data_IF_114144023018
#
_entry.id   IF_114144023018
#
_cell.length_a   1.000
_cell.length_b   1.000
_cell.length_c   1.000
_cell.angle_alpha   90.00
_cell.angle_beta   90.00
_cell.angle_gamma   90.00
#
_symmetry.space_group_name_H-M   'P 1'
#
loop_
_entity.id
_entity.type
_entity.pdbx_description
1 polymer ?
#
# COMPACT_ATOMS: atom_id res chain seq x y z
N UNK A 1 17.65 -19.36 3.54
CA UNK A 1 16.03 -20.28 3.65
C UNK A 1 15.26 -19.48 2.51
N UNK A 2 14.47 -19.81 2.06
CA UNK A 2 13.93 -19.53 0.60
C UNK A 2 12.42 -18.82 1.18
N UNK A 3 12.10 -17.67 0.60
CA UNK A 3 10.24 -17.31 0.73
C UNK A 3 9.59 -17.44 -0.63
N UNK A 4 8.70 -18.23 -0.36
CA UNK A 4 8.09 -18.40 -1.42
C UNK A 4 6.84 -17.59 -1.58
N UNK A 5 5.91 -17.08 -2.79
CA UNK A 5 4.82 -16.19 -2.88
C UNK A 5 3.94 -17.54 -3.73
N UNK A 6 2.86 -17.76 -2.58
CA UNK A 6 2.08 -18.33 -2.77
C UNK A 6 0.57 -17.87 -3.35
N UNK A 7 0.62 -16.57 -2.41
CA UNK A 7 -0.93 -16.08 -3.28
C UNK A 7 -0.62 -14.64 -3.53
N UNK A 8 -1.55 -13.99 -4.78
CA UNK A 8 -1.40 -12.25 -4.69
C UNK A 8 -2.89 -12.10 -5.40
N UNK A 9 -3.21 -10.92 -4.61
CA UNK A 9 -3.89 -9.82 -4.63
C UNK A 9 -3.69 -8.86 -4.98
N UNK A 10 -4.37 -7.65 -6.09
CA UNK A 10 -3.84 -6.94 -6.81
C UNK A 10 -5.41 -5.97 -7.10
N UNK A 11 -5.87 -4.82 -6.52
CA UNK A 11 -7.11 -3.90 -6.61
C UNK A 11 -6.47 -2.77 -7.29
N UNK A 12 -6.96 -2.12 -8.42
CA UNK A 12 -6.40 -0.63 -8.70
C UNK A 12 -7.18 -0.40 -9.45
N UNK A 13 -7.25 1.32 -10.51
CA UNK A 13 -7.89 1.76 -11.26
C UNK A 13 -7.87 0.81 -13.01
N UNK A 14 -7.07 -0.12 -13.26
CA UNK A 14 -6.95 -1.15 -13.88
C UNK A 14 -7.94 -2.22 -13.85
N UNK A 15 -8.32 -2.42 -12.54
CA UNK A 15 -9.38 -3.63 -12.15
C UNK A 15 -8.56 -4.86 -11.29
N UNK A 16 -8.92 -5.61 -11.24
CA UNK A 16 -7.89 -6.75 -10.29
C UNK A 16 -7.01 -7.14 -10.99
N UNK A 17 -5.75 -8.42 -10.66
CA UNK A 17 -4.87 -8.21 -10.86
C UNK A 17 -4.59 -9.08 -12.49
N UNK A 18 -5.25 -9.80 -13.23
CA UNK A 18 -5.65 -10.48 -14.23
C UNK A 18 -6.11 -9.01 -15.41
N UNK A 19 -7.15 -8.61 -15.00
CA UNK A 19 -7.23 -7.20 -15.64
C UNK A 19 -6.42 -6.30 -16.16
N UNK A 20 -5.41 -5.50 -14.58
CA UNK A 20 -4.61 -5.04 -14.94
C UNK A 20 -3.70 -5.16 -16.03
N UNK A 21 -3.07 -6.54 -15.63
CA UNK A 21 -2.49 -7.31 -16.72
C UNK A 21 -2.76 -7.21 -17.93
N UNK A 22 -3.71 -7.42 -18.57
CA UNK A 22 -4.44 -7.46 -19.68
C UNK A 22 -4.02 -5.78 -20.58
N UNK A 23 -4.74 -5.33 -19.54
CA UNK A 23 -4.71 -3.80 -19.86
C UNK A 23 -3.37 -3.47 -19.79
N UNK A 24 -2.37 -3.48 -19.45
CA UNK A 24 -1.03 -2.98 -19.16
C UNK A 24 -0.37 -3.65 -20.29
N UNK A 25 -0.36 -4.60 -20.43
CA UNK A 25 0.08 -5.40 -22.52
C UNK A 25 -0.24 -4.67 -23.44
N UNK A 26 -1.84 -3.97 -23.20
CA UNK A 26 -2.87 -3.45 -24.18
C UNK A 26 -1.65 -1.80 -24.13
N UNK A 27 -1.25 -1.36 -23.09
CA UNK A 27 -0.73 0.07 -23.44
C UNK A 27 -1.66 0.73 -22.84
N UNK A 28 -2.77 0.15 -22.09
CA UNK A 28 -4.02 0.90 -21.49
C UNK A 28 -3.51 1.98 -20.13
N UNK A 29 -4.05 3.33 -20.01
CA UNK A 29 -3.75 3.64 -18.73
C UNK A 29 -5.48 3.77 -18.24
N UNK A 30 -5.54 4.01 -17.14
CA UNK A 30 -6.58 4.95 -16.16
C UNK A 30 -6.26 5.70 -15.83
N UNK A 31 -5.23 6.48 -16.20
CA UNK A 31 -5.84 7.81 -15.45
C UNK A 31 -6.88 8.55 -16.58
N UNK A 32 -7.86 9.17 -15.74
CA UNK A 32 -8.75 10.40 -16.20
C UNK A 32 -8.51 11.78 -15.42
N UNK A 33 -9.06 12.36 -16.11
CA UNK A 33 -9.80 14.26 -15.64
C UNK A 33 -11.10 13.70 -14.99
N UNK A 34 -10.94 14.12 -13.50
CA UNK A 34 -11.67 14.08 -12.62
C UNK A 34 -11.92 15.09 -11.95
N UNK A 35 -13.02 15.10 -11.00
CA UNK A 35 -13.44 16.79 -10.38
C UNK A 35 -13.62 15.91 -9.23
N UNK A 36 -13.05 14.98 -7.90
CA UNK A 36 -13.59 14.31 -6.69
C UNK A 36 -14.54 15.45 -6.02
N UNK A 37 -13.64 16.88 -5.52
CA UNK A 37 -14.21 17.95 -4.72
C UNK A 37 -14.52 18.78 -5.44
N UNK A 38 -15.86 19.49 -5.15
CA UNK A 38 -16.08 20.41 -5.41
C UNK A 38 -15.16 21.84 -6.25
N UNK A 39 -14.81 21.65 -4.53
CA UNK A 39 -13.99 23.00 -4.14
C UNK A 39 -12.10 22.72 -5.03
N UNK A 40 -12.13 21.97 -6.06
CA UNK A 40 -10.86 21.39 -6.12
C UNK A 40 -10.94 21.49 -8.14
N UNK A 41 -10.15 21.93 -8.69
CA UNK A 41 -10.07 22.03 -10.51
C UNK A 41 -10.56 20.24 -10.65
N UNK A 42 -10.97 20.28 -12.10
CA UNK A 42 -10.37 18.71 -12.90
C UNK A 42 -8.73 18.75 -12.64
N UNK A 43 -8.41 17.26 -12.12
CA UNK A 43 -6.86 16.81 -12.25
C UNK A 43 -6.98 15.05 -12.48
N UNK A 44 -5.56 14.88 -13.30
CA UNK A 44 -5.55 13.59 -13.66
C UNK A 44 -5.66 13.02 -12.27
N UNK A 45 -6.55 11.47 -12.21
CA UNK A 45 -6.15 10.62 -11.12
C UNK A 45 -6.74 9.65 -11.56
N UNK A 46 -6.06 8.35 -11.15
CA UNK A 46 -6.20 7.50 -11.18
C UNK A 46 -7.17 6.68 -10.24
N UNK A 47 -8.50 6.87 -10.84
CA UNK A 47 -9.66 5.87 -9.42
C UNK A 47 -10.26 4.58 -9.92
N UNK A 48 -10.41 4.03 -8.82
CA UNK A 48 -10.84 2.72 -8.68
C UNK A 48 -12.46 2.41 -9.17
N UNK A 49 -13.12 3.53 -8.34
CA UNK A 49 -14.47 3.87 -8.90
C UNK A 49 -14.83 5.29 -9.33
N UNK A 50 -15.78 5.68 -9.16
CA UNK A 50 -16.17 6.80 -10.16
C UNK A 50 -15.68 8.13 -8.90
N UNK A 51 -15.56 7.78 -7.89
CA UNK A 51 -15.00 8.53 -6.94
C UNK A 51 -13.89 8.15 -6.02
N UNK A 52 -13.62 8.96 -5.05
CA UNK A 52 -12.24 8.26 -4.05
C UNK A 52 -13.07 7.28 -3.08
N UNK A 53 -12.54 5.85 -3.02
CA UNK A 53 -12.82 4.58 -2.28
C UNK A 53 -12.36 4.90 -0.76
N UNK A 54 -13.23 4.54 0.22
CA UNK A 54 -12.48 4.07 1.23
C UNK A 54 -11.91 3.64 1.59
N UNK A 55 -10.65 3.22 2.25
CA UNK A 55 -9.55 1.94 2.57
C UNK A 55 -9.86 1.15 3.03
N UNK A 56 -10.86 0.97 4.56
CA UNK A 56 -11.52 -0.21 4.59
C UNK A 56 -12.28 -0.96 3.55
N UNK A 57 -12.88 -0.77 2.72
CA UNK A 57 -13.25 -1.15 1.66
C UNK A 57 -12.35 -1.92 0.94
N UNK A 58 -10.82 -1.15 0.41
CA UNK A 58 -10.33 -1.64 -0.33
C UNK A 58 -9.05 -2.63 0.30
N UNK A 59 -8.83 -2.58 1.51
CA UNK A 59 -8.35 -3.64 2.34
C UNK A 59 -8.99 -5.27 2.61
N UNK A 60 -10.72 -4.67 2.29
CA UNK A 60 -11.15 -5.77 2.87
C UNK A 60 -11.46 -7.16 1.20
N UNK A 61 -11.02 -6.12 0.23
CA UNK A 61 -11.46 -7.00 -1.22
C UNK A 61 -10.18 -7.15 -1.83
N UNK A 62 -9.12 -6.79 -1.31
CA UNK A 62 -7.70 -7.08 -1.82
C UNK A 62 -7.01 -8.74 -0.93
N UNK A 63 -7.61 -8.33 0.51
CA UNK A 63 -7.00 -9.51 1.32
C UNK A 63 -8.22 -10.49 1.16
N UNK A 64 -9.08 -10.35 0.61
CA UNK A 64 -10.04 -11.54 0.01
C UNK A 64 -9.56 -12.06 -0.92
N UNK A 65 -9.29 -11.70 -2.08
CA UNK A 65 -8.67 -12.43 -3.09
C UNK A 65 -7.26 -12.57 -3.17
N UNK A 66 -6.68 -11.99 -2.72
CA UNK A 66 -5.76 -12.81 -1.81
C UNK A 66 -4.98 -13.83 -0.92
N UNK A 67 -6.20 -14.13 0.05
CA UNK A 67 -6.76 -15.52 0.61
C UNK A 67 -7.01 -16.63 -0.42
N UNK A 68 -8.27 -15.85 -1.39
CA UNK A 68 -8.78 -17.03 -2.15
C UNK A 68 -7.63 -17.14 -2.91
N UNK A 69 -6.69 -16.33 -3.83
CA UNK A 69 -5.80 -16.92 -4.80
C UNK A 69 -4.76 -17.94 -4.28
N UNK A 70 -4.28 -17.89 -3.02
CA UNK A 70 -3.68 -18.89 -2.31
C UNK A 70 -4.22 -19.96 -2.17
N UNK A 71 -5.75 -19.92 -1.89
CA UNK A 71 -5.86 -21.13 -1.55
C UNK A 71 -6.06 -21.49 -0.05
N UNK A 72 -6.09 -20.77 0.51
CA UNK A 72 -6.03 -20.34 2.25
C UNK A 72 -7.43 -20.51 2.61
N UNK A 73 -7.71 -20.86 3.79
CA UNK A 73 -9.56 -20.69 4.22
C UNK A 73 -9.23 -20.04 5.61
N UNK A 74 -9.70 -18.77 5.77
CA UNK A 74 -9.61 -18.30 7.24
C UNK A 74 -10.64 -19.17 8.43
N UNK A 75 -10.04 -18.84 9.80
CA UNK A 75 -8.96 -18.08 10.60
C UNK A 75 -7.59 -18.79 10.29
N UNK A 76 -7.00 -17.92 10.05
CA UNK A 76 -5.24 -17.91 10.00
C UNK A 76 -4.93 -17.13 11.63
N UNK A 77 -4.84 -17.86 12.19
CA UNK A 77 -4.47 -17.91 13.79
C UNK A 77 -3.09 -17.01 13.61
N UNK A 78 -1.69 -18.28 12.75
CA UNK A 78 -0.50 -18.37 13.07
C UNK A 78 -0.28 -17.65 11.75
N UNK A 79 -0.83 -16.81 11.00
CA UNK A 79 -0.14 -15.80 10.13
C UNK A 79 0.23 -14.28 10.84
N UNK A 80 1.51 -14.19 10.43
CA UNK A 80 1.81 -12.63 10.34
C UNK A 80 0.99 -11.95 9.07
N UNK A 81 0.99 -10.41 9.80
CA UNK A 81 0.13 -9.74 8.68
C UNK A 81 1.41 -8.33 8.46
N UNK A 82 1.89 -7.83 7.93
CA UNK A 82 2.66 -6.82 7.39
C UNK A 82 1.83 -5.86 6.54
N UNK A 83 1.41 -5.13 6.80
CA UNK A 83 0.30 -4.10 5.58
C UNK A 83 0.97 -2.65 6.27
N UNK A 84 1.29 -2.22 5.03
CA UNK A 84 1.53 -0.20 5.05
C UNK A 84 0.68 0.25 4.34
N UNK A 85 0.79 1.42 4.64
CA UNK A 85 0.37 2.63 4.00
C UNK A 85 0.57 3.34 4.16
N UNK A 86 1.08 4.87 3.26
CA UNK A 86 2.21 6.00 3.38
C UNK A 86 0.80 7.14 3.98
N UNK A 87 -0.45 6.92 4.17
CA UNK A 87 -1.58 7.79 4.17
C UNK A 87 -2.29 6.92 5.09
N UNK A 88 -2.28 6.06 5.21
CA UNK A 88 -3.33 5.11 6.80
C UNK A 88 -5.06 5.86 6.04
N UNK A 89 -5.88 6.32 7.08
CA UNK A 89 -7.24 6.38 6.32
C UNK A 89 -7.09 7.58 6.89
N UNK A 90 -6.38 8.58 6.32
CA UNK A 90 -6.15 9.97 6.04
C UNK A 90 -7.31 10.94 5.46
N UNK A 91 -8.20 10.17 4.83
CA UNK A 91 -9.45 10.51 4.40
C UNK A 91 -10.39 10.92 5.28
N UNK A 92 -10.46 9.71 6.33
CA UNK A 92 -11.76 9.72 7.59
C UNK A 92 -10.90 10.72 8.43
N UNK A 93 -9.57 10.89 8.38
CA UNK A 93 -9.05 11.40 9.58
C UNK A 93 -9.95 13.10 8.99
N UNK A 94 -9.32 13.38 8.15
CA UNK A 94 -10.23 14.46 7.07
C UNK A 94 -11.37 15.11 7.55
N UNK A 95 -12.17 14.30 7.71
CA UNK A 95 -14.03 14.11 8.09
C UNK A 95 -13.80 13.98 9.52
N UNK A 96 -12.75 13.86 10.44
CA UNK A 96 -13.27 13.60 12.12
C UNK A 96 -12.58 14.78 12.15
N UNK A 97 -11.52 15.38 11.75
CA UNK A 97 -10.86 16.56 12.27
C UNK A 97 -11.64 17.82 11.84
N UNK A 98 -12.64 17.46 10.44
CA UNK A 98 -13.44 18.93 9.96
C UNK A 98 -14.45 19.08 11.02
N UNK A 99 -14.91 17.92 11.43
CA UNK A 99 -16.57 18.00 12.52
C UNK A 99 -16.03 18.22 13.63
N UNK A 100 -14.82 18.26 14.49
CA UNK A 100 -14.39 18.41 15.84
C UNK A 100 -14.23 19.72 15.74
N UNK A 101 -13.12 20.15 14.87
CA UNK A 101 -12.48 21.18 15.23
C UNK A 101 -13.10 22.60 14.26
N UNK A 102 -13.82 22.21 13.21
CA UNK A 102 -14.53 23.46 12.45
C UNK A 102 -15.99 23.68 12.13
N UNK A 103 -16.71 22.55 12.97
CA UNK A 103 -18.11 22.45 13.39
C UNK A 103 -18.23 23.05 15.26
N UNK A 104 -19.28 23.60 14.93
CA UNK A 104 -19.68 23.98 16.93
C UNK A 104 -20.25 22.88 17.55
N UNK A 105 -19.07 21.77 17.98
CA UNK A 105 -19.10 20.72 18.94
C UNK A 105 -18.61 21.06 20.01
N UNK A 106 -19.35 21.03 20.81
CA UNK A 106 -19.38 20.81 22.71
C UNK A 106 -18.49 20.03 23.00
N UNK A 107 -17.48 20.57 24.19
CA UNK A 107 -16.43 19.94 24.72
C UNK A 107 -16.14 18.43 25.18
N UNK A 108 -17.67 18.09 25.50
CA UNK A 108 -17.75 16.54 26.09
C UNK A 108 -18.47 15.95 24.66
N UNK A 109 -18.61 15.97 23.44
CA UNK A 109 -18.70 15.52 22.58
C UNK A 109 -17.01 14.69 22.17
N UNK A 110 -15.57 16.03 22.16
CA UNK A 110 -14.63 15.24 22.24
C UNK A 110 -14.03 13.88 22.84
N UNK A 111 -14.38 14.11 24.13
CA UNK A 111 -14.24 13.16 25.25
C UNK A 111 -14.43 11.58 24.66
N UNK A 112 -15.95 11.47 24.45
CA UNK A 112 -16.35 10.41 24.18
C UNK A 112 -16.12 9.99 22.95
N UNK A 113 -15.27 10.84 21.89
CA UNK A 113 -15.38 10.17 20.38
C UNK A 113 -13.59 9.57 20.09
N UNK A 114 -12.41 10.23 21.53
CA UNK A 114 -11.42 9.58 21.33
C UNK A 114 -10.87 8.12 20.77
N UNK A 115 -12.09 6.83 21.51
CA UNK A 115 -12.32 5.93 20.66
C UNK A 115 -12.04 5.65 19.03
N UNK A 116 -13.13 7.06 18.37
CA UNK A 116 -13.18 6.86 16.99
C UNK A 116 -11.54 7.31 16.31
N UNK A 117 -11.17 8.33 16.96
CA UNK A 117 -9.59 8.88 16.62
C UNK A 117 -8.62 7.30 16.62
N UNK A 118 -8.49 6.54 17.82
CA UNK A 118 -7.18 5.91 17.51
C UNK A 118 -8.05 4.87 16.51
N UNK A 119 -9.13 4.80 15.95
CA UNK A 119 -9.34 3.29 14.71
C UNK A 119 -9.02 4.12 13.89
N UNK A 120 -8.09 5.36 13.39
CA UNK A 120 -8.15 6.14 12.37
C UNK A 120 -6.47 6.24 12.19
N UNK A 121 -5.73 6.02 13.03
CA UNK A 121 -4.29 6.00 13.30
C UNK A 121 -3.72 5.37 11.83
N UNK A 122 -2.19 5.29 11.34
CA UNK A 122 -1.96 4.94 10.32
C UNK A 122 -1.31 3.52 10.65
N UNK A 123 -1.34 2.77 11.86
CA UNK A 123 -1.24 0.95 12.14
C UNK A 123 -2.54 0.74 11.65
N UNK A 124 -3.81 1.63 11.58
CA UNK A 124 -4.79 0.52 11.31
C UNK A 124 -5.57 -0.33 10.43
N UNK A 125 -4.64 -0.19 9.21
CA UNK A 125 -5.02 -0.87 7.61
C UNK A 125 -4.30 -2.32 8.37
N UNK A 126 -2.97 -2.35 8.65
CA UNK A 126 -2.91 -3.34 9.36
C UNK A 126 -3.33 -4.58 10.30
N UNK A 127 -4.00 -3.89 11.53
CA UNK A 127 -4.91 -4.33 12.14
C UNK A 127 -6.20 -4.60 11.60
N UNK A 128 -6.79 -4.13 10.73
CA UNK A 128 -8.01 -4.77 10.37
C UNK A 128 -7.90 -5.85 9.30
N UNK A 129 -6.82 -5.96 8.70
CA UNK A 129 -6.50 -7.01 7.61
C UNK A 129 -6.16 -8.07 8.86
N UNK A 130 -5.49 -8.25 9.86
CA UNK A 130 -5.38 -8.94 10.42
C UNK A 130 -6.58 -9.28 11.28
N UNK A 131 -7.26 -8.58 11.81
CA UNK A 131 -9.04 -8.76 12.19
C UNK A 131 -9.70 -10.06 11.08
N UNK A 132 -9.31 -9.52 9.79
CA UNK A 132 -10.39 -10.42 8.53
C UNK A 132 -9.95 -11.61 8.63
N UNK A 133 -8.63 -11.99 8.71
CA UNK A 133 -8.35 -13.46 8.46
C UNK A 133 -7.79 -13.95 10.08
N UNK A 134 -8.26 -13.47 11.12
CA UNK A 134 -8.33 -14.04 12.04
C UNK A 134 -6.74 -14.19 12.97
N UNK A 135 -6.04 -13.10 11.95
CA UNK A 135 -4.51 -13.66 12.34
C UNK A 135 -4.30 -13.31 13.91
N UNK A 136 -3.72 -14.25 14.74
CA UNK A 136 -2.79 -13.77 16.27
C UNK A 136 -1.45 -13.50 16.21
N UNK A 137 -0.58 -13.92 14.94
CA UNK A 137 0.66 -13.59 14.80
C UNK A 137 0.84 -11.90 14.99
N UNK A 138 2.45 -11.99 14.59
CA UNK A 138 2.92 -10.57 14.35
C UNK A 138 2.43 -9.90 13.62
N UNK A 139 1.82 -8.52 13.78
CA UNK A 139 1.25 -7.41 13.04
C UNK A 139 1.91 -6.41 12.93
N UNK A 140 2.43 -5.75 11.59
CA UNK A 140 3.52 -4.78 12.07
C UNK A 140 3.17 -3.65 10.52
N UNK A 141 3.03 -2.68 10.66
CA UNK A 141 1.99 -1.22 10.00
C UNK A 141 3.70 -0.62 9.46
N UNK A 142 4.24 -1.01 8.47
CA UNK A 142 5.62 0.09 8.23
C UNK A 142 4.98 1.05 7.09
N UNK A 143 5.60 2.44 7.44
CA UNK A 143 5.69 3.39 6.59
C UNK A 143 6.88 4.14 6.33
N UNK A 144 7.06 4.00 4.62
CA UNK A 144 8.09 4.56 4.53
C UNK A 144 8.16 5.42 2.87
N UNK A 145 6.70 6.13 3.14
CA UNK A 145 6.43 6.92 2.01
C UNK A 145 5.94 5.95 0.14
N UNK A 146 6.58 6.72 -0.52
CA UNK A 146 6.29 5.84 -1.79
C UNK A 146 7.16 4.11 -1.59
N UNK A 147 7.66 4.13 -1.04
CA UNK A 147 8.54 2.73 -0.65
C UNK A 147 7.83 1.85 0.57
N UNK A 148 6.88 2.30 0.81
CA UNK A 148 5.99 1.10 1.83
C UNK A 148 5.77 -0.17 1.78
N UNK A 149 5.53 -0.17 0.66
CA UNK A 149 5.15 -1.47 0.10
C UNK A 149 6.44 -2.64 -0.40
N UNK A 150 7.46 -2.03 -0.65
CA UNK A 150 8.54 -2.60 -0.90
C UNK A 150 9.10 -3.04 1.16
N UNK A 151 9.01 -2.09 1.58
CA UNK A 151 9.50 -2.49 3.08
C UNK A 151 8.52 -3.09 4.01
N UNK A 152 7.17 -3.16 3.27
CA UNK A 152 6.13 -4.60 3.84
C UNK A 152 6.84 -5.77 3.45
N UNK A 153 6.86 -6.13 2.24
CA UNK A 153 7.51 -6.99 1.50
C UNK A 153 9.19 -7.51 2.40
N UNK A 154 9.81 -6.63 2.96
CA UNK A 154 11.11 -6.71 3.55
C UNK A 154 11.03 -7.51 4.54
N UNK A 155 10.23 -6.82 5.68
CA UNK A 155 9.54 -7.19 6.60
C UNK A 155 8.71 -8.38 6.50
N UNK A 156 8.20 -9.09 6.03
CA UNK A 156 7.40 -9.97 6.04
C UNK A 156 8.53 -11.31 5.38
N UNK A 157 9.34 -10.98 4.58
CA UNK A 157 10.17 -11.88 4.32
C UNK A 157 11.60 -12.13 5.45
N UNK A 158 11.70 -11.10 6.47
CA UNK A 158 12.52 -11.55 7.54
C UNK A 158 11.74 -12.25 8.63
N UNK A 159 10.67 -11.68 8.92
CA UNK A 159 9.88 -12.66 9.69
C UNK A 159 9.63 -14.35 9.33
N UNK A 160 9.87 -14.89 8.02
CA UNK A 160 9.77 -16.06 7.60
C UNK A 160 11.33 -16.22 8.07
N UNK A 161 12.32 -15.68 7.24
CA UNK A 161 14.06 -15.95 7.38
C UNK A 161 14.14 -16.47 8.52
N UNK A 162 13.52 -15.73 9.91
CA UNK A 162 14.40 -15.95 11.31
C UNK A 162 13.07 -16.56 11.77
N UNK A 163 12.39 -17.34 11.20
CA UNK A 163 11.67 -18.37 11.80
C UNK A 163 10.65 -17.89 12.99
N UNK A 164 10.60 -16.72 12.72
CA UNK A 164 8.89 -16.25 13.71
C UNK A 164 7.57 -16.29 13.00
N UNK A 165 7.80 -16.80 11.86
CA UNK A 165 6.24 -16.58 11.31
C UNK A 165 6.84 -17.87 9.81
N UNK A 166 6.01 -18.76 9.51
CA UNK A 166 5.74 -19.74 8.93
C UNK A 166 4.85 -19.01 7.56
N UNK A 167 3.84 -18.43 7.68
CA UNK A 167 3.22 -17.46 7.03
C UNK A 167 2.61 -16.14 7.25
N UNK A 168 3.33 -15.41 6.27
CA UNK A 168 2.93 -14.00 6.26
C UNK A 168 1.98 -13.21 5.27
N UNK A 169 1.23 -12.43 5.23
CA UNK A 169 0.19 -11.90 4.45
C UNK A 169 1.38 -9.93 4.71
N UNK A 170 1.50 -9.77 3.23
CA UNK A 170 2.78 -8.84 3.18
C UNK A 170 2.06 -7.44 1.91
N UNK A 171 2.05 -6.31 1.97
CA UNK A 171 1.72 -5.34 0.84
C UNK A 171 1.45 -3.83 1.52
N UNK A 172 0.98 -3.31 0.45
CA UNK A 172 0.29 -1.79 1.01
C UNK A 172 -0.70 -1.80 0.04
N UNK A 173 -1.40 -0.83 1.04
CA UNK A 173 -2.44 0.05 0.12
C UNK A 173 -3.26 1.23 0.86
N UNK A 174 -3.49 1.52 -0.65
CA UNK A 174 -3.17 3.36 -0.52
C UNK A 174 -4.92 4.13 -0.87
N UNK A 175 -5.42 4.94 -1.07
CA UNK A 175 -6.51 5.75 -1.21
C UNK A 175 -5.84 6.86 -0.55
N UNK A 176 -5.06 7.38 -1.61
CA UNK A 176 -4.24 8.82 -1.14
C UNK A 176 -5.09 10.27 -1.39
N UNK A 177 -6.67 10.21 -2.31
CA UNK A 177 -7.18 11.07 -2.92
C UNK A 177 -8.07 11.49 -2.00
N UNK A 178 -7.38 12.67 -1.63
CA UNK A 178 -8.24 13.61 -0.39
C UNK A 178 -7.84 14.94 -0.41
N UNK A 179 -8.56 15.39 -0.24
CA UNK A 179 -8.08 17.45 -0.37
C UNK A 179 -6.59 17.80 0.68
N UNK A 180 -6.55 17.32 1.14
CA UNK A 180 -5.31 17.03 1.94
C UNK A 180 -4.23 16.76 1.36
N UNK A 181 -3.87 15.79 0.78
CA UNK A 181 -3.01 15.25 -0.11
C UNK A 181 -3.21 15.63 -1.41
N UNK A 182 -3.93 16.12 -1.81
CA UNK A 182 -4.02 16.89 -3.39
C UNK A 182 -3.05 18.17 -3.00
N UNK A 183 -4.08 18.96 -2.26
CA UNK A 183 -3.35 20.22 -1.79
C UNK A 183 -1.98 20.44 -1.21
N UNK A 184 -1.44 19.36 -0.32
CA UNK A 184 0.07 19.07 -0.09
C UNK A 184 0.55 18.98 -1.52
N UNK A 185 0.83 18.33 -2.57
CA UNK A 185 0.99 17.85 -3.47
C UNK A 185 1.38 18.82 -4.41
N UNK A 186 -0.07 19.95 -5.15
CA UNK A 186 0.07 20.89 -5.26
C UNK A 186 1.12 21.82 -4.89
N UNK A 187 0.86 22.09 -3.49
CA UNK A 187 1.38 23.13 -2.94
C UNK A 187 3.53 22.69 -2.94
N UNK A 188 3.80 21.48 -2.71
CA UNK A 188 4.87 21.29 -3.58
C UNK A 188 5.40 21.43 -4.79
N UNK A 189 4.54 21.66 -5.17
CA UNK A 189 5.05 21.94 -6.79
C UNK A 189 4.98 20.40 -7.43
N UNK A 190 4.24 19.16 -7.19
CA UNK A 190 4.66 18.05 -7.40
C UNK A 190 3.43 17.35 -8.31
N UNK A 191 2.35 17.53 -8.24
CA UNK A 191 1.48 17.32 -8.89
C UNK A 191 1.44 17.82 -10.86
N UNK A 192 1.16 16.22 -11.52
CA UNK A 192 1.14 16.44 -13.04
C UNK A 192 -0.05 17.16 -13.52
N UNK A 193 0.18 17.95 -14.56
CA UNK A 193 -1.17 18.72 -14.77
C UNK A 193 -2.10 17.90 -15.89
N UNK A 194 -1.36 17.03 -16.86
CA UNK A 194 -2.08 16.20 -17.93
C UNK A 194 -2.08 14.76 -18.01
N UNK A 195 -1.05 14.42 -17.09
CA UNK A 195 -0.88 13.15 -17.08
C UNK A 195 0.35 11.98 -16.31
N UNK A 196 0.73 11.75 -16.14
CA UNK A 196 1.69 10.63 -15.55
C UNK A 196 3.08 10.28 -16.76
N UNK A 197 3.98 10.60 -16.95
CA UNK A 197 4.70 10.43 -17.90
C UNK A 197 6.10 10.35 -17.29
N UNK A 198 6.49 9.04 -16.78
CA UNK A 198 7.51 8.68 -16.19
C UNK A 198 8.90 8.65 -17.35
N UNK A 199 9.60 8.93 -16.89
CA UNK A 199 11.29 8.98 -17.59
C UNK A 199 11.39 9.40 -18.68
N UNK A 200 10.32 10.53 -19.00
CA UNK A 200 9.81 11.44 -20.10
C UNK A 200 11.02 13.05 -19.82
N UNK A 201 11.22 13.54 -20.92
CA UNK A 201 11.52 14.88 -21.33
C UNK A 201 10.56 15.95 -20.97
N UNK A 202 9.91 15.60 -20.68
CA UNK A 202 8.37 16.47 -20.60
C UNK A 202 7.67 16.41 -19.78
N UNK A 203 8.34 15.37 -18.83
CA UNK A 203 7.69 14.87 -17.27
C UNK A 203 7.12 15.97 -16.27
N UNK A 204 6.22 16.36 -15.84
CA UNK A 204 5.71 17.35 -15.01
C UNK A 204 5.36 16.96 -13.68
N UNK A 205 5.38 15.73 -12.93
CA UNK A 205 5.18 15.27 -12.11
C UNK A 205 4.40 13.88 -11.65
N UNK A 206 3.78 13.41 -10.97
CA UNK A 206 3.45 12.30 -10.15
C UNK A 206 1.74 12.58 -10.40
N UNK A 207 0.73 11.34 -10.80
CA UNK A 207 -0.54 11.50 -10.70
C UNK A 207 -1.50 10.56 -9.60
N UNK A 208 -1.91 10.93 -8.50
CA UNK A 208 -2.62 10.53 -7.74
C UNK A 208 -3.06 9.00 -8.46
N UNK A 209 -3.23 8.20 -7.15
CA UNK A 209 -4.14 6.68 -7.83
C UNK A 209 -4.55 5.97 -6.77
N UNK A 210 -5.63 5.64 -6.58
CA UNK A 210 -6.18 4.73 -5.60
C UNK A 210 -5.16 3.12 -6.31
N UNK A 211 -5.07 1.95 -4.83
CA UNK A 211 -4.51 0.58 -5.16
C UNK A 211 -4.17 -0.20 -3.91
N UNK A 212 -3.95 -1.27 -4.49
CA UNK A 212 -3.39 -2.25 -3.21
C UNK A 212 -2.72 -3.51 -3.94
N UNK A 213 -2.01 -3.81 -3.61
CA UNK A 213 -1.32 -5.60 -3.90
C UNK A 213 -0.64 -5.79 -2.31
N UNK A 214 -1.03 -7.28 -2.23
CA UNK A 214 -1.08 -7.86 -0.92
C UNK A 214 -0.33 -9.17 -2.02
N UNK A 215 0.45 -10.18 -1.25
CA UNK A 215 1.11 -11.37 -1.44
C UNK A 215 0.63 -12.33 0.01
N UNK A 216 0.69 -13.20 -0.03
CA UNK A 216 0.96 -14.39 0.76
C UNK A 216 2.56 -14.69 0.46
N UNK A 217 3.37 -15.04 1.25
CA UNK A 217 4.51 -15.57 1.76
C UNK A 217 4.16 -16.28 2.44
N UNK A 218 5.40 -17.47 2.34
CA UNK A 218 5.57 -18.80 3.05
C UNK A 218 6.95 -19.57 2.83
N UNK A 219 6.94 -20.01 4.35
CA UNK A 219 8.45 -21.17 4.21
C UNK A 219 8.20 -22.34 2.97
N UNK A 220 9.35 -22.74 2.65
CA UNK A 220 9.04 -23.72 1.60
C UNK A 220 8.60 -25.03 2.28
N UNK A 221 8.49 -25.36 3.59
CA UNK A 221 8.41 -25.92 4.36
C UNK A 221 6.70 -26.28 4.41
N UNK A 222 6.25 -25.15 4.77
CA UNK A 222 4.76 -25.10 5.00
C UNK A 222 3.71 -24.92 3.25
N UNK A 223 4.90 -24.17 2.39
CA UNK A 223 4.26 -24.59 0.98
C UNK A 223 4.20 -26.12 0.03
N UNK A 224 4.89 -26.71 0.78
CA UNK A 224 5.19 -28.23 0.54
C UNK A 224 3.83 -29.35 1.00
N UNK A 225 3.79 -28.63 2.29
CA UNK A 225 2.79 -29.51 3.31
C UNK A 225 2.01 -29.58 2.91
N UNK A 226 1.37 -28.07 2.23
CA UNK A 226 -0.21 -28.03 1.87
C UNK A 226 -0.57 -27.63 0.34
N UNK A 227 0.76 -28.44 -0.28
CA UNK A 227 0.63 -28.01 -2.10
C UNK A 227 -0.10 -27.19 -2.58
N UNK A 228 0.77 -26.06 -1.70
CA UNK A 228 0.90 -24.66 -2.85
C UNK A 228 0.76 -24.41 -3.91
N UNK A 229 0.13 -23.53 -4.27
CA UNK A 229 0.82 -22.92 -6.15
C UNK A 229 1.54 -22.21 -5.45
N UNK A 230 2.88 -22.24 -5.99
CA UNK A 230 4.02 -21.56 -6.22
C UNK A 230 3.89 -20.20 -6.91
N UNK A 231 3.71 -19.14 -7.12
CA UNK A 231 3.63 -17.82 -8.43
C UNK A 231 5.34 -17.31 -8.62
N UNK A 232 6.26 -17.33 -7.10
CA UNK A 232 7.77 -17.16 -7.42
C UNK A 232 8.37 -17.45 -6.02
N UNK A 233 9.55 -16.64 -6.24
CA UNK A 233 10.28 -16.90 -4.72
C UNK A 233 11.06 -15.53 -4.65
N UNK A 234 10.95 -14.56 -3.38
CA UNK A 234 11.53 -13.58 -2.75
C UNK A 234 13.22 -14.27 -2.52
N UNK A 235 13.93 -13.62 -3.70
CA UNK A 235 15.69 -13.38 -3.60
C UNK A 235 16.18 -12.75 -2.48
N UNK A 236 16.01 -11.22 -2.43
CA UNK A 236 16.76 -10.15 -1.68
C UNK A 236 16.02 -9.13 -2.06
N UNK A 237 16.54 -8.40 -1.54
CA UNK A 237 15.64 -6.71 -1.34
C UNK A 237 16.99 -5.84 -0.52
N UNK A 238 16.55 -4.61 -0.47
CA UNK A 238 17.76 -3.52 -0.14
C UNK A 238 16.65 -2.54 0.15
N UNK A 239 16.95 -1.62 1.05
CA UNK A 239 16.69 -0.92 1.44
C UNK A 239 17.58 0.52 1.79
N UNK A 240 17.19 1.65 1.01
CA UNK A 240 18.68 2.32 1.28
C UNK A 240 18.17 4.00 1.72
N UNK A 241 18.45 5.25 2.00
CA UNK A 241 18.10 6.38 2.03
C UNK A 241 19.27 6.91 1.17
N UNK A 242 18.34 7.78 0.58
CA UNK A 242 19.55 8.91 -0.17
C UNK A 242 20.18 10.14 1.13
N UNK A 243 19.53 10.50 2.15
CA UNK A 243 19.87 11.50 3.26
C UNK A 243 20.53 12.57 2.25
N UNK A 244 19.50 12.76 1.22
CA UNK A 244 19.65 14.25 0.78
C UNK A 244 18.44 15.15 1.01
N UNK A 245 18.60 16.61 0.49
CA UNK A 245 17.81 17.57 1.30
C UNK A 245 16.24 17.50 0.35
N UNK A 246 15.20 17.53 1.08
CA UNK A 246 13.88 17.37 0.89
C UNK A 246 13.34 16.71 -0.25
N UNK A 247 12.25 17.06 -1.07
CA UNK A 247 11.70 16.35 -2.43
C UNK A 247 12.49 16.22 -3.45
N UNK A 248 13.96 16.43 -3.56
CA UNK A 248 15.14 15.98 -4.91
C UNK A 248 15.52 14.80 -4.49
N UNK A 249 15.41 13.64 -5.20
CA UNK A 249 16.47 12.49 -5.40
C UNK A 249 17.61 13.13 -5.31
N UNK A 250 18.83 12.45 -4.38
CA UNK A 250 20.17 12.76 -4.78
C UNK A 250 21.05 12.39 -6.47
N UNK A 251 21.04 13.36 -6.60
CA UNK A 251 21.73 13.80 -8.03
C UNK A 251 23.05 12.94 -8.72
N UNK A 252 24.04 12.07 -7.62
CA UNK A 252 24.76 11.02 -8.45
C UNK A 252 23.99 9.58 -8.30
N UNK A 253 23.06 9.35 -7.92
CA UNK A 253 22.24 8.02 -7.47
C UNK A 253 22.78 6.95 -6.83
N UNK A 254 23.77 7.82 -5.68
CA UNK A 254 24.68 6.75 -4.74
C UNK A 254 23.41 5.99 -4.29
N UNK A 255 22.16 6.17 -3.39
CA UNK A 255 21.36 5.50 -2.67
C UNK A 255 20.60 4.36 -3.44
N UNK A 256 20.33 4.38 -4.94
CA UNK A 256 19.66 3.85 -5.82
C UNK A 256 20.67 2.69 -6.15
N UNK A 257 22.06 2.91 -6.54
CA UNK A 257 23.15 2.26 -6.85
C UNK A 257 23.17 1.26 -5.91
N UNK A 258 23.53 1.61 -4.76
CA UNK A 258 23.47 0.99 -3.47
C UNK A 258 22.61 -0.18 -3.32
N UNK A 259 21.23 0.37 -3.17
CA UNK A 259 20.59 -0.48 -3.33
C UNK A 259 19.90 -1.35 -4.32
N UNK A 260 20.39 -1.16 -5.77
CA UNK A 260 20.50 -2.46 -6.68
C UNK A 260 21.64 -3.26 -5.90
N UNK A 261 22.61 -3.25 -5.90
CA UNK A 261 23.88 -3.53 -5.10
C UNK A 261 23.88 -4.30 -4.11
N UNK A 262 23.21 -4.01 -3.34
CA UNK A 262 22.93 -5.08 -2.27
C UNK A 262 21.55 -6.01 -2.08
N UNK A 263 20.99 -5.31 -2.94
CA UNK A 263 19.57 -6.25 -3.43
C UNK A 263 20.17 -7.47 -4.26
N UNK A 264 20.86 -7.92 -5.70
CA UNK A 264 21.77 -8.62 -5.76
C UNK A 264 22.76 -9.29 -5.43
N UNK A 265 23.72 -8.72 -4.24
CA UNK A 265 24.64 -9.52 -3.63
C UNK A 265 23.52 -10.43 -2.57
N UNK A 266 22.44 -9.53 -2.04
CA UNK A 266 21.35 -11.20 -1.12
C UNK A 266 20.80 -12.20 -1.74
N UNK A 267 20.73 -11.68 -2.68
CA UNK A 267 19.89 -12.91 -4.14
C UNK A 267 20.51 -13.91 -3.96
N UNK A 268 21.96 -13.96 -4.28
CA UNK A 268 23.06 -15.01 -4.64
C UNK A 268 23.01 -15.23 -6.56
#
# INVERSE_FOLDING_TARGET
MKVLVTGIGLTSALGNLYQSWEKILQGKSAIRLHRPFAELPLLPLALINSGPIELPWLIRQVVGTTVKSSGLTVPLPECGVVIGSSRGYQGMLEVWAKRHFFQDCKQDDLEKDYGSFVNLLPHQPAIFAASQIGARGTVLAPMAACATGIWAIARGFELIKTGQCQRVIVGAVESPITPLSIGGFKKMGALARTGAYPFDRYREGLVLGEGAAILVLESPELARQRRAKIFGQIRGFALTNDASYGTKPEVSGKGARLAIAQCLARSG
#
